data_IF_452801158030
#
_entry.id   IF_452801158030
#
_cell.length_a   1.000
_cell.length_b   1.000
_cell.length_c   1.000
_cell.angle_alpha   90.00
_cell.angle_beta   90.00
_cell.angle_gamma   90.00
#
_symmetry.space_group_name_H-M   'P 1'
#
loop_
_entity.id
_entity.type
_entity.pdbx_description
1 polymer ?
#
# COMPACT_ATOMS: atom_id res chain seq x y z
N UNK A 1 -2.03 -0.90 18.65
CA UNK A 1 -0.71 -0.88 18.47
C UNK A 1 -0.23 -1.23 16.93
N UNK A 2 -2.02 -1.99 16.30
CA UNK A 2 -1.69 -2.11 14.86
C UNK A 2 -1.78 -0.98 13.60
N UNK A 3 -2.86 0.06 14.03
CA UNK A 3 -2.93 1.37 13.18
C UNK A 3 -1.22 1.89 13.19
N UNK A 4 -0.72 1.99 14.18
CA UNK A 4 0.42 2.38 13.37
C UNK A 4 1.68 1.79 12.65
N UNK A 5 1.67 0.52 12.77
CA UNK A 5 2.16 -0.72 11.93
C UNK A 5 2.01 -0.62 10.08
N UNK A 6 0.74 0.17 10.43
CA UNK A 6 0.22 -0.14 9.21
C UNK A 6 0.72 1.16 8.45
N UNK A 7 0.44 2.00 8.94
CA UNK A 7 1.03 3.99 8.24
C UNK A 7 2.55 3.76 7.95
N UNK A 8 3.28 3.23 9.14
CA UNK A 8 4.55 2.75 8.70
C UNK A 8 4.81 1.90 7.91
N UNK A 9 4.28 0.63 7.72
CA UNK A 9 4.35 -0.42 6.30
C UNK A 9 4.29 0.80 4.79
N UNK A 10 3.35 1.44 4.89
CA UNK A 10 2.28 2.56 3.83
C UNK A 10 3.88 3.70 3.51
N UNK A 11 4.32 4.17 4.62
CA UNK A 11 5.37 4.67 3.99
C UNK A 11 7.06 4.66 3.41
N UNK A 12 7.11 3.19 4.58
CA UNK A 12 8.23 2.19 3.94
C UNK A 12 7.90 1.29 2.45
N UNK A 13 6.83 1.49 2.21
CA UNK A 13 6.39 0.78 0.67
C UNK A 13 6.41 2.12 -0.33
N UNK A 14 5.90 3.26 0.40
CA UNK A 14 6.00 4.37 -0.99
C UNK A 14 7.64 5.02 -1.08
N UNK A 15 8.26 4.88 0.29
CA UNK A 15 9.86 5.10 0.21
C UNK A 15 10.45 4.37 -0.48
N UNK A 16 10.36 2.70 -0.87
CA UNK A 16 10.96 1.98 -1.63
C UNK A 16 10.47 1.94 -2.78
N UNK A 17 9.38 2.41 -2.97
CA UNK A 17 8.99 2.59 -4.55
C UNK A 17 9.72 3.75 -5.36
N UNK A 18 9.43 4.83 -4.47
CA UNK A 18 10.45 6.06 -5.09
C UNK A 18 12.04 6.01 -5.23
N UNK A 19 11.89 5.33 -4.20
CA UNK A 19 13.84 4.91 -4.45
C UNK A 19 13.89 4.20 -5.73
N UNK A 20 13.23 3.19 -5.77
CA UNK A 20 13.25 2.06 -7.21
C UNK A 20 13.17 3.01 -8.20
N UNK A 21 12.22 4.35 -8.13
CA UNK A 21 11.61 5.05 -9.32
C UNK A 21 12.70 5.55 -9.48
N UNK A 22 13.52 6.68 -8.93
CA UNK A 22 14.73 7.07 -8.65
C UNK A 22 15.49 6.41 -9.72
N UNK A 23 16.07 5.39 -8.70
CA UNK A 23 17.39 4.89 -9.70
C UNK A 23 17.16 4.02 -11.16
N UNK A 24 15.82 3.75 -10.98
CA UNK A 24 15.27 3.26 -12.70
C UNK A 24 15.23 4.10 -13.68
N UNK A 25 14.87 5.79 -13.01
CA UNK A 25 14.99 7.19 -13.83
C UNK A 25 16.56 7.66 -14.39
N UNK A 26 17.57 7.14 -13.36
CA UNK A 26 19.29 7.54 -13.49
C UNK A 26 19.23 6.57 -14.48
N UNK A 27 18.98 5.21 -14.70
CA UNK A 27 19.41 3.69 -15.01
C UNK A 27 18.69 4.12 -16.86
N UNK A 28 17.93 4.27 -17.12
CA UNK A 28 16.92 4.61 -18.15
C UNK A 28 17.31 6.13 -19.12
N UNK A 29 18.20 7.18 -18.10
CA UNK A 29 18.58 8.26 -19.13
C UNK A 29 20.16 7.84 -18.98
N UNK A 30 20.82 7.01 -18.57
CA UNK A 30 21.86 5.90 -19.13
C UNK A 30 21.78 4.82 -20.00
N UNK A 31 20.92 4.80 -20.43
CA UNK A 31 20.79 4.02 -21.17
C UNK A 31 20.10 4.21 -22.64
N UNK A 32 19.32 5.21 -22.81
CA UNK A 32 18.85 6.46 -23.33
C UNK A 32 20.01 6.73 -24.08
N UNK A 33 21.06 7.24 -23.22
CA UNK A 33 22.27 8.43 -23.64
C UNK A 33 23.60 7.25 -24.47
N UNK A 34 23.54 6.08 -24.29
CA UNK A 34 24.06 5.02 -24.71
C UNK A 34 23.72 4.57 -26.16
N UNK A 35 22.11 4.25 -26.25
CA UNK A 35 21.55 4.01 -27.63
C UNK A 35 21.64 5.05 -28.76
N UNK A 36 21.69 6.38 -28.34
CA UNK A 36 22.08 7.44 -29.35
C UNK A 36 23.29 7.31 -29.85
N UNK A 37 24.39 6.92 -28.72
CA UNK A 37 25.47 7.20 -29.02
C UNK A 37 25.34 6.17 -30.23
N UNK A 38 25.20 4.86 -30.07
CA UNK A 38 24.98 3.75 -30.84
C UNK A 38 24.06 3.83 -32.18
N UNK A 39 23.19 4.84 -32.37
CA UNK A 39 22.58 5.27 -33.66
C UNK A 39 23.71 5.87 -34.31
N UNK A 40 24.04 6.66 -33.64
CA UNK A 40 24.80 7.73 -34.41
C UNK A 40 26.40 7.32 -34.46
N UNK A 41 26.55 6.17 -34.01
CA UNK A 41 27.95 5.17 -34.44
C UNK A 41 27.30 4.51 -35.83
N UNK A 42 25.97 3.69 -35.72
CA UNK A 42 25.56 3.58 -37.18
C UNK A 42 25.57 4.09 -37.88
N UNK A 43 24.92 5.68 -38.20
CA UNK A 43 24.72 6.07 -39.29
C UNK A 43 26.05 6.92 -39.79
N UNK A 44 27.02 6.86 -38.97
CA UNK A 44 28.53 7.59 -39.17
C UNK A 44 29.12 6.42 -39.58
N UNK A 45 28.59 5.41 -39.45
CA UNK A 45 29.45 3.68 -40.17
C UNK A 45 29.98 3.57 -41.47
N UNK A 46 31.17 4.24 -41.82
CA UNK A 46 31.65 3.65 -43.18
C UNK A 46 33.00 3.33 -42.66
N UNK A 47 33.34 2.39 -44.38
CA UNK A 47 34.74 1.94 -43.94
C UNK A 47 35.47 2.67 -44.48
N UNK A 48 37.03 3.34 -43.86
CA UNK A 48 38.18 4.05 -44.43
C UNK A 48 38.91 3.09 -45.25
N UNK A 49 39.57 4.16 -46.08
CA UNK A 49 40.15 4.11 -46.94
C UNK A 49 41.71 3.04 -46.81
N UNK A 50 42.23 3.32 -45.71
CA UNK A 50 43.44 2.23 -44.68
C UNK A 50 42.98 1.31 -44.49
N UNK A 51 41.31 1.19 -44.22
CA UNK A 51 40.56 0.30 -43.57
C UNK A 51 40.70 -1.12 -43.98
N UNK A 52 41.03 -2.32 -43.53
CA UNK A 52 41.01 -3.57 -43.55
C UNK A 52 39.19 -3.92 -43.48
N UNK A 53 38.85 -4.88 -44.82
CA UNK A 53 37.50 -5.67 -44.10
C UNK A 53 37.18 -6.37 -42.69
N UNK A 54 38.20 -6.76 -42.37
CA UNK A 54 38.30 -7.73 -40.76
C UNK A 54 38.46 -6.46 -39.90
N UNK A 55 39.16 -5.20 -40.15
CA UNK A 55 38.38 -4.38 -39.33
C UNK A 55 37.22 -3.46 -38.99
N UNK A 56 36.44 -3.28 -40.97
CA UNK A 56 35.57 -2.75 -40.37
C UNK A 56 34.24 -3.70 -40.19
N UNK A 57 34.44 -5.03 -40.68
CA UNK A 57 33.51 -6.41 -39.53
C UNK A 57 33.68 -6.30 -38.38
N UNK A 58 35.08 -5.95 -37.52
CA UNK A 58 34.83 -6.09 -35.91
C UNK A 58 33.94 -4.69 -35.27
N UNK A 59 33.44 -3.80 -36.36
CA UNK A 59 33.19 -1.82 -35.65
C UNK A 59 31.93 -2.58 -35.80
N UNK A 60 31.13 -3.53 -37.11
CA UNK A 60 29.91 -3.68 -36.99
C UNK A 60 29.36 -4.82 -36.08
N UNK A 61 30.57 -5.62 -35.56
CA UNK A 61 30.13 -6.43 -34.71
C UNK A 61 29.98 -5.90 -33.50
N UNK A 62 30.60 -5.22 -33.02
CA UNK A 62 31.00 -4.44 -31.78
C UNK A 62 29.22 -3.55 -31.47
N UNK A 63 28.75 -3.05 -32.30
CA UNK A 63 27.85 -2.29 -32.36
C UNK A 63 26.35 -3.37 -32.66
N UNK A 64 26.60 -4.58 -32.97
CA UNK A 64 25.42 -5.38 -32.95
C UNK A 64 25.67 -5.66 -31.34
N UNK A 65 26.61 -6.22 -30.93
CA UNK A 65 26.45 -6.58 -29.71
C UNK A 65 26.42 -5.66 -28.48
N UNK A 66 26.56 -4.48 -28.60
CA UNK A 66 25.77 -3.46 -28.02
C UNK A 66 25.14 -3.08 -27.94
N UNK A 67 24.23 -3.29 -29.16
CA UNK A 67 23.04 -3.12 -29.36
C UNK A 67 21.88 -4.74 -28.81
N UNK A 68 22.51 -5.52 -28.55
CA UNK A 68 22.09 -6.62 -28.27
C UNK A 68 22.07 -6.67 -27.22
N UNK A 69 22.90 -6.57 -25.82
CA UNK A 69 23.29 -6.07 -24.94
C UNK A 69 22.10 -5.34 -24.20
N UNK A 70 21.98 -4.19 -24.66
CA UNK A 70 20.75 -3.04 -23.93
C UNK A 70 19.51 -3.61 -24.54
N UNK A 71 19.01 -3.99 -25.54
CA UNK A 71 17.80 -5.04 -25.60
C UNK A 71 18.03 -6.02 -24.71
N UNK A 72 18.31 -6.49 -24.05
CA UNK A 72 18.04 -7.82 -23.18
C UNK A 72 17.85 -7.17 -21.95
N UNK A 73 18.84 -5.80 -21.58
CA UNK A 73 18.79 -4.88 -20.17
C UNK A 73 17.31 -4.35 -20.51
N UNK A 74 16.91 -4.01 -21.16
CA UNK A 74 15.54 -3.65 -21.46
C UNK A 74 14.54 -4.79 -21.41
N UNK A 75 14.81 -5.80 -21.80
CA UNK A 75 13.37 -7.36 -21.47
C UNK A 75 13.19 -7.53 -20.04
N UNK A 76 14.92 -7.50 -19.54
CA UNK A 76 14.51 -8.02 -18.00
C UNK A 76 14.37 -7.13 -17.35
N UNK A 77 14.44 -5.21 -17.63
CA UNK A 77 13.81 -4.29 -16.73
C UNK A 77 11.92 -4.39 -17.02
N UNK A 78 11.63 -4.68 -18.12
CA UNK A 78 10.27 -4.91 -18.59
C UNK A 78 9.52 -6.06 -17.91
N UNK A 79 10.07 -7.00 -17.59
CA UNK A 79 9.72 -8.15 -16.78
C UNK A 79 10.14 -7.68 -15.37
N UNK A 80 10.63 -7.39 -14.70
CA UNK A 80 10.80 -6.85 -13.32
C UNK A 80 9.74 -5.66 -13.24
N UNK A 81 9.63 -4.76 -14.36
CA UNK A 81 8.42 -3.98 -13.95
C UNK A 81 7.25 -4.53 -14.50
N UNK A 82 7.20 -5.24 -14.89
CA UNK A 82 5.41 -6.09 -14.91
C UNK A 82 5.48 -6.82 -13.62
N UNK A 83 6.33 -7.61 -13.07
CA UNK A 83 6.12 -7.98 -11.77
C UNK A 83 5.77 -7.49 -10.91
N UNK A 84 6.35 -5.94 -10.86
CA UNK A 84 6.15 -4.95 -9.82
C UNK A 84 4.46 -4.01 -9.85
N UNK A 85 4.39 -3.71 -11.08
CA UNK A 85 2.78 -3.60 -11.38
C UNK A 85 1.98 -4.68 -11.27
N UNK A 86 2.13 -5.85 -11.11
CA UNK A 86 0.95 -6.66 -10.75
C UNK A 86 1.00 -6.69 -9.15
N UNK A 87 2.08 -7.03 -8.41
CA UNK A 87 2.30 -6.65 -7.27
C UNK A 87 1.75 -5.18 -6.85
N UNK A 88 1.56 -4.38 -7.36
CA UNK A 88 1.25 -2.96 -6.39
C UNK A 88 -0.02 -2.69 -6.37
N UNK A 89 -0.80 -3.81 -8.21
CA UNK A 89 -1.95 -3.83 -7.83
C UNK A 89 -2.98 -4.92 -7.14
N UNK A 90 -1.99 -5.94 -6.87
CA UNK A 90 -2.97 -6.88 -5.31
C UNK A 90 -2.78 -5.80 -4.28
N UNK A 91 -1.94 -5.56 -4.10
CA UNK A 91 -1.68 -4.26 -2.13
C UNK A 91 -2.51 -3.21 -2.42
N UNK A 92 -2.79 -2.35 -3.89
CA UNK A 92 -3.98 -1.89 -3.86
C UNK A 92 -5.42 -2.40 -3.30
N UNK A 93 -5.87 -3.53 -4.41
CA UNK A 93 -7.02 -4.16 -4.11
C UNK A 93 -6.95 -4.64 -2.41
N UNK A 94 -6.06 -5.28 -1.82
CA UNK A 94 -6.13 -5.55 -0.28
C UNK A 94 -6.27 -4.73 0.51
N UNK A 95 -5.60 -3.28 -0.09
CA UNK A 95 -5.73 -1.82 0.86
C UNK A 95 -6.89 -1.56 0.70
N UNK A 96 -7.81 -1.30 -0.35
CA UNK A 96 -9.49 -1.29 -0.72
C UNK A 96 -10.23 -2.23 0.08
N UNK A 97 -9.68 -3.90 -0.10
CA UNK A 97 -10.94 -4.82 1.15
C UNK A 97 -10.65 -3.72 2.62
N UNK A 98 -9.72 -4.23 2.73
CA UNK A 98 -9.08 -3.61 4.44
C UNK A 98 -10.04 -2.18 4.76
N UNK A 99 -10.12 -1.26 3.72
CA UNK A 99 -10.71 0.26 4.13
C UNK A 99 -12.35 -0.49 3.96
N UNK A 100 -12.72 -0.64 3.58
CA UNK A 100 -14.46 -1.12 3.40
C UNK A 100 -14.75 -1.65 4.45
N UNK A 101 -13.57 -2.71 4.75
CA UNK A 101 -14.17 -3.71 6.32
C UNK A 101 -14.09 -3.03 7.33
N UNK A 102 -12.93 -1.94 7.61
CA UNK A 102 -12.70 -0.64 8.57
C UNK A 102 -14.15 -0.09 8.71
N UNK A 103 -14.94 0.35 7.41
CA UNK A 103 -16.14 1.72 7.26
C UNK A 103 -17.41 0.06 8.00
N UNK A 104 -17.30 -0.93 8.02
CA UNK A 104 -18.57 -1.61 8.23
C UNK A 104 -18.27 -2.16 9.76
N UNK A 105 -16.88 -1.90 9.92
CA UNK A 105 -16.68 -2.22 11.46
C UNK A 105 -17.21 -0.74 12.44
N UNK A 106 -16.57 0.19 12.03
CA UNK A 106 -17.04 1.38 12.25
C UNK A 106 -18.76 1.59 12.53
N UNK A 107 -19.65 1.12 11.67
CA UNK A 107 -20.90 1.33 11.54
C UNK A 107 -21.51 0.22 12.24
N UNK A 108 -20.72 -0.36 12.59
CA UNK A 108 -21.68 -1.61 13.71
C UNK A 108 -21.02 -1.10 14.97
N UNK A 109 -19.56 -0.34 15.31
CA UNK A 109 -19.64 0.39 16.70
C UNK A 109 -20.49 1.60 16.84
N UNK A 110 -21.12 1.99 16.03
CA UNK A 110 -21.84 3.13 15.65
C UNK A 110 -23.44 2.60 16.43
N UNK A 111 -23.96 1.66 16.01
CA UNK A 111 -25.11 0.87 16.18
C UNK A 111 -25.14 0.59 17.25
N UNK A 112 -23.94 -0.41 17.95
CA UNK A 112 -24.25 -0.87 19.28
C UNK A 112 -24.00 0.10 20.13
N UNK A 113 -23.23 1.38 20.27
CA UNK A 113 -23.04 2.49 20.94
C UNK A 113 -24.78 3.13 21.24
N UNK A 114 -25.07 3.19 20.18
CA UNK A 114 -26.82 3.64 20.23
C UNK A 114 -27.59 2.33 21.12
N UNK A 115 -27.37 1.55 20.68
CA UNK A 115 -28.43 -0.10 21.96
C UNK A 115 -28.00 0.47 23.09
N UNK A 116 -26.75 0.25 23.36
CA UNK A 116 -26.08 0.55 24.96
C UNK A 116 -26.59 1.66 25.63
N UNK A 117 -26.54 3.08 24.95
CA UNK A 117 -27.07 4.19 25.49
C UNK A 117 -28.94 4.24 25.50
N UNK A 118 -29.55 2.87 24.72
CA UNK A 118 -30.86 3.17 24.79
C UNK A 118 -31.07 2.32 26.17
N UNK A 119 -30.29 0.67 26.49
CA UNK A 119 -30.00 -0.31 27.24
C UNK A 119 -30.00 0.68 28.29
N UNK A 120 -28.75 1.41 28.74
CA UNK A 120 -28.57 2.64 29.84
C UNK A 120 -29.84 3.23 30.27
N UNK A 121 -30.31 3.99 29.52
CA UNK A 121 -32.00 4.57 29.77
C UNK A 121 -32.90 3.50 30.54
N UNK A 122 -32.96 2.42 29.91
CA UNK A 122 -34.08 1.56 30.53
C UNK A 122 -33.26 1.57 31.99
N UNK A 123 -32.54 1.16 32.34
CA UNK A 123 -32.06 0.53 33.39
C UNK A 123 -32.11 1.43 34.65
N UNK A 124 -31.77 2.80 33.76
CA UNK A 124 -32.01 4.20 34.52
C UNK A 124 -33.58 4.27 35.08
N UNK A 125 -34.69 3.63 34.09
CA UNK A 125 -35.93 3.97 34.51
C UNK A 125 -36.53 2.86 35.97
N UNK A 126 -36.10 1.71 35.33
CA UNK A 126 -35.83 1.12 36.50
C UNK A 126 -35.57 1.03 37.65
N UNK A 127 -34.59 1.19 37.79
CA UNK A 127 -33.85 1.75 38.97
C UNK A 127 -34.48 2.21 39.95
N UNK A 128 -35.11 3.69 39.31
CA UNK A 128 -35.92 4.88 39.62
C UNK A 128 -37.06 4.38 40.36
N UNK A 129 -37.78 3.02 39.43
CA UNK A 129 -38.87 2.55 39.99
C UNK A 129 -38.72 1.72 41.09
N UNK A 130 -37.89 0.72 41.10
CA UNK A 130 -37.25 0.05 42.38
C UNK A 130 -36.95 0.77 42.97
N UNK A 131 -36.50 2.03 43.34
CA UNK A 131 -36.23 2.96 44.01
C UNK A 131 -37.45 3.37 45.40
N UNK A 132 -38.61 3.59 44.33
CA UNK A 132 -39.99 4.31 44.49
C UNK A 132 -40.37 2.85 45.40
N UNK A 133 -40.57 1.60 44.76
CA UNK A 133 -41.35 0.57 45.33
C UNK A 133 -40.58 -0.27 46.32
N UNK A 134 -39.73 0.25 47.01
CA UNK A 134 -38.59 0.27 48.27
C UNK A 134 -39.21 1.11 49.35
N UNK A 135 -39.45 2.23 49.24
CA UNK A 135 -39.78 3.07 50.02
C UNK A 135 -40.86 3.08 51.13
N UNK A 136 -42.05 1.83 50.98
CA UNK A 136 -43.20 2.01 51.53
C UNK A 136 -42.83 0.91 52.35
N UNK A 137 -41.67 -0.16 52.16
CA UNK A 137 -41.28 -1.09 52.78
C UNK A 137 -40.64 -0.69 53.86
N UNK A 138 -39.98 -0.20 53.97
CA UNK A 138 -38.96 0.58 55.41
C UNK A 138 -39.56 1.05 56.00
N UNK A 139 -40.91 1.60 55.77
CA UNK A 139 -42.28 2.51 56.82
C UNK A 139 -42.50 0.79 57.57
N UNK A 140 -42.82 -0.22 57.32
CA UNK A 140 -43.03 -1.52 57.32
C UNK A 140 -42.31 -2.16 58.24
N UNK A 141 -41.39 -2.35 58.66
CA UNK A 141 -40.17 -2.68 59.22
C UNK A 141 -40.30 -1.90 60.46
N UNK A 142 -40.48 -0.55 60.45
CA UNK A 142 -39.84 0.27 61.71
C UNK A 142 -40.77 -0.05 62.61
N UNK A 143 -42.26 -0.25 61.92
CA UNK A 143 -43.63 -0.51 62.51
C UNK A 143 -43.71 -1.55 63.70
N UNK A 144 -42.98 -2.22 62.85
CA UNK A 144 -42.96 -4.19 63.38
C UNK A 144 -41.53 -4.33 64.68
N UNK A 145 -40.70 -3.54 64.42
CA UNK A 145 -39.59 -3.16 64.94
C UNK A 145 -40.38 -2.78 66.35
N UNK A 146 -41.40 -1.31 66.44
CA UNK A 146 -41.77 -0.44 67.19
C UNK A 146 -43.03 -1.44 67.90
N UNK A 147 -43.41 -2.38 67.81
CA UNK A 147 -44.02 -3.27 68.70
C UNK A 147 -43.65 -4.74 69.27
N UNK A 148 -42.28 -4.80 69.10
CA UNK A 148 -42.04 -6.33 69.60
C UNK A 148 -40.86 -5.23 70.90
#
# INVERSE_FOLDING_TARGET
MTKLKVFLNCEIATYAWEKLKKKNEETEAVKKARLRVLAKSFENLSMDENESVFEFHAKICDILNESYAIGKAYEEMFAQWSYMAKRVKELQDLNKALDDSKIELEEKLKCMTIKLCSKDSEIYKLTAELVRAKQPLSYISLGIDALN
#
